data_IF_469619109642
#
_entry.id   IF_469619109642
#
_cell.length_a   1.000
_cell.length_b   1.000
_cell.length_c   1.000
_cell.angle_alpha   90.00
_cell.angle_beta   90.00
_cell.angle_gamma   90.00
#
_symmetry.space_group_name_H-M   'P 1'
#
loop_
_entity.id
_entity.type
_entity.pdbx_description
1 polymer ?
#
# COMPACT_ATOMS: atom_id res chain seq x y z
N UNK A 1 14.13 7.94 2.29
CA UNK A 1 13.42 8.78 2.58
C UNK A 1 11.85 9.12 3.15
N UNK A 2 11.96 7.82 4.20
CA UNK A 2 10.77 8.21 5.35
C UNK A 2 11.09 8.99 6.56
N UNK A 3 11.91 9.08 7.07
CA UNK A 3 12.35 10.00 8.09
C UNK A 3 11.78 11.16 8.00
N UNK A 4 12.34 12.45 7.32
CA UNK A 4 11.91 13.46 6.80
C UNK A 4 10.25 13.95 6.85
N UNK A 5 9.48 13.16 6.67
CA UNK A 5 7.76 13.82 6.73
C UNK A 5 7.78 12.93 7.97
N UNK A 6 7.95 11.76 8.24
CA UNK A 6 7.74 11.86 10.25
C UNK A 6 7.97 12.67 11.17
N UNK A 7 9.52 13.14 10.91
CA UNK A 7 9.95 13.87 11.65
C UNK A 7 8.85 15.96 11.55
N UNK A 8 8.89 16.06 10.31
CA UNK A 8 7.27 16.97 10.07
C UNK A 8 6.37 17.07 11.09
N UNK A 9 5.49 16.00 10.77
CA UNK A 9 4.31 15.32 11.51
C UNK A 9 4.77 15.35 12.88
N UNK A 10 5.81 14.77 13.64
CA UNK A 10 5.76 14.65 15.07
C UNK A 10 6.01 16.19 15.62
N UNK A 11 7.03 17.55 14.67
CA UNK A 11 7.20 18.33 15.28
C UNK A 11 5.78 19.37 15.12
N UNK A 12 5.04 19.68 14.09
CA UNK A 12 3.65 19.91 14.15
C UNK A 12 3.08 19.61 15.06
N UNK A 13 2.89 18.42 15.52
CA UNK A 13 2.23 17.38 16.99
C UNK A 13 2.32 18.18 18.05
N UNK A 14 4.28 18.77 17.75
CA UNK A 14 4.43 19.16 19.58
C UNK A 14 4.17 20.42 19.65
N UNK A 15 4.29 20.96 18.40
CA UNK A 15 3.83 22.66 18.28
C UNK A 15 2.67 22.56 18.42
N UNK A 16 1.65 22.09 18.22
CA UNK A 16 0.04 22.29 18.35
C UNK A 16 0.34 22.21 20.19
N UNK A 17 0.78 20.45 20.45
CA UNK A 17 0.55 20.33 22.18
C UNK A 17 0.77 21.72 23.05
N UNK A 18 2.07 21.88 22.60
CA UNK A 18 2.98 23.11 23.32
C UNK A 18 1.82 24.19 23.57
N UNK A 19 0.96 24.86 22.38
CA UNK A 19 -0.12 25.33 22.11
C UNK A 19 -0.96 25.62 22.69
N UNK A 20 -1.57 24.08 22.65
CA UNK A 20 -2.91 24.03 23.86
C UNK A 20 -2.37 24.20 25.47
N UNK A 21 -1.62 23.33 25.80
CA UNK A 21 -1.08 23.68 26.96
C UNK A 21 -0.94 25.29 27.66
N UNK A 22 0.22 26.02 26.93
CA UNK A 22 -0.14 27.41 26.74
C UNK A 22 -1.38 28.14 27.27
N UNK A 23 -2.43 27.75 26.19
CA UNK A 23 -3.29 28.11 26.43
C UNK A 23 -4.44 27.59 27.79
N UNK A 24 -4.23 26.39 28.18
CA UNK A 24 -5.08 26.35 29.38
C UNK A 24 -4.26 26.67 30.19
N UNK A 25 -2.89 26.62 30.52
CA UNK A 25 -1.91 27.58 31.65
C UNK A 25 -2.37 28.80 31.83
N UNK A 26 -2.95 29.32 30.67
CA UNK A 26 -3.41 31.11 30.61
C UNK A 26 -4.69 31.34 30.44
N UNK A 27 -5.99 30.63 30.49
CA UNK A 27 -7.00 30.10 31.12
C UNK A 27 -6.91 30.06 32.80
N UNK A 28 -5.96 29.42 33.24
CA UNK A 28 -5.93 28.99 34.70
C UNK A 28 -5.32 30.72 35.20
N UNK A 29 -4.30 30.68 34.30
CA UNK A 29 -4.26 32.77 35.06
C UNK A 29 -4.57 33.45 34.69
N UNK A 30 -5.26 33.77 34.17
CA UNK A 30 -6.11 35.67 33.82
C UNK A 30 -7.62 35.10 33.42
N UNK A 31 -8.04 35.82 34.11
CA UNK A 31 -10.01 35.85 34.27
C UNK A 31 -10.04 37.23 32.95
N UNK A 32 -10.26 36.93 31.45
CA UNK A 32 -10.54 37.25 30.61
C UNK A 32 -11.92 36.39 30.23
N UNK A 33 -12.53 36.33 28.67
CA UNK A 33 -14.25 35.66 28.87
C UNK A 33 -14.12 35.53 27.15
N UNK A 34 -13.44 36.26 26.20
CA UNK A 34 -14.30 36.12 24.51
C UNK A 34 -12.52 35.42 24.03
N UNK A 35 -11.66 35.75 24.25
CA UNK A 35 -10.44 35.16 23.52
C UNK A 35 -10.31 33.63 24.19
N UNK A 36 -11.05 33.08 24.53
CA UNK A 36 -10.31 31.97 25.08
C UNK A 36 -11.16 30.33 24.53
N UNK A 37 -12.52 30.79 23.98
CA UNK A 37 -13.31 29.89 23.35
C UNK A 37 -12.71 29.70 21.80
N UNK A 38 -12.00 30.97 21.02
CA UNK A 38 -11.32 31.04 19.88
C UNK A 38 -9.89 30.15 19.91
N UNK A 39 -9.15 30.59 21.00
CA UNK A 39 -7.85 29.83 21.09
C UNK A 39 -8.50 28.44 21.43
N UNK A 40 -9.03 27.75 22.04
CA UNK A 40 -9.66 26.75 22.13
C UNK A 40 -10.05 25.86 20.80
N UNK A 41 -11.11 26.40 20.35
CA UNK A 41 -11.32 25.86 19.03
C UNK A 41 -9.88 25.46 17.62
N UNK A 42 -9.14 26.63 18.13
CA UNK A 42 -7.83 26.34 16.97
C UNK A 42 -6.87 25.38 17.64
N UNK A 43 -6.68 25.26 19.03
CA UNK A 43 -6.51 24.17 19.48
C UNK A 43 -6.78 22.69 18.69
N UNK A 44 -8.18 22.47 18.84
CA UNK A 44 -8.76 21.40 18.58
C UNK A 44 -8.95 21.17 17.05
N UNK A 45 -9.03 22.23 16.26
CA UNK A 45 -8.73 22.13 14.91
C UNK A 45 -6.90 21.66 14.43
N UNK A 46 -6.09 22.70 15.29
CA UNK A 46 -4.99 21.52 15.17
C UNK A 46 -4.78 20.31 15.74
N UNK A 47 -5.23 19.80 16.55
CA UNK A 47 -5.55 18.08 16.71
C UNK A 47 -5.71 17.77 15.58
N UNK A 48 -7.28 18.00 15.05
CA UNK A 48 -8.17 17.51 14.06
C UNK A 48 -7.03 17.45 13.01
N UNK A 49 -6.18 18.47 12.84
CA UNK A 49 -5.73 18.56 10.96
C UNK A 49 -4.08 17.26 11.04
N UNK A 50 -4.10 17.41 12.76
CA UNK A 50 -2.40 16.22 13.02
C UNK A 50 -2.96 15.07 12.74
N UNK A 51 -3.73 14.69 13.10
CA UNK A 51 -4.62 13.23 12.78
C UNK A 51 -5.14 12.88 11.32
N UNK A 52 -5.73 13.95 11.23
CA UNK A 52 -5.87 13.55 9.62
C UNK A 52 -4.83 13.49 8.78
N UNK A 53 -3.74 14.64 8.91
CA UNK A 53 -1.92 13.98 8.28
C UNK A 53 -1.98 13.03 8.37
N UNK A 54 -1.89 12.26 9.67
CA UNK A 54 -1.53 11.12 9.93
C UNK A 54 -2.24 9.72 9.19
N UNK A 55 -3.48 10.32 9.26
CA UNK A 55 -3.79 9.30 8.16
C UNK A 55 -3.94 9.21 6.88
N UNK A 56 -3.73 10.11 6.59
CA UNK A 56 -3.47 10.29 5.10
C UNK A 56 -2.03 9.72 4.76
N UNK A 57 -1.03 9.70 5.32
CA UNK A 57 0.10 9.27 5.65
C UNK A 57 0.02 7.73 5.26
N UNK A 58 -0.90 7.18 5.92
CA UNK A 58 -0.59 5.66 6.43
C UNK A 58 -1.61 5.40 5.19
N UNK A 59 -2.50 6.08 4.45
CA UNK A 59 -3.12 5.89 3.41
C UNK A 59 -2.61 5.66 2.16
N UNK A 60 -1.60 6.65 2.36
CA UNK A 60 -0.73 6.77 0.96
C UNK A 60 0.55 5.55 1.01
N UNK A 61 0.67 5.24 2.23
CA UNK A 61 1.97 3.98 2.57
C UNK A 61 0.72 2.55 1.77
N UNK A 62 -0.46 2.56 2.33
CA UNK A 62 -0.98 1.21 2.04
C UNK A 62 -1.35 1.67 0.72
N UNK A 63 -1.55 2.71 0.06
CA UNK A 63 -2.10 2.64 -1.58
C UNK A 63 -0.85 2.07 -2.34
N UNK A 64 0.29 2.62 -1.60
CA UNK A 64 1.96 2.37 -2.63
C UNK A 64 2.32 0.94 -2.06
N UNK A 65 1.89 0.22 -0.90
CA UNK A 65 1.58 -1.10 -0.83
C UNK A 65 0.86 -2.09 -1.85
N UNK A 66 -0.56 -1.50 -2.06
CA UNK A 66 -1.40 -2.09 -3.07
C UNK A 66 -1.00 -2.14 -4.32
N UNK A 67 -0.45 -0.83 -4.63
CA UNK A 67 0.11 -0.30 -5.76
C UNK A 67 1.45 -0.89 -6.19
N UNK A 68 2.01 -1.81 -5.47
CA UNK A 68 2.88 -2.43 -5.61
C UNK A 68 3.00 -3.61 -6.25
N UNK A 69 2.02 -3.34 -7.60
CA UNK A 69 1.80 -4.77 -8.64
C UNK A 69 3.32 -5.42 -9.41
N UNK A 70 4.56 -5.47 -8.89
CA UNK A 70 5.54 -6.47 -8.75
C UNK A 70 5.12 -7.94 -8.58
N UNK A 71 4.10 -7.88 -7.50
CA UNK A 71 4.11 -9.42 -7.53
C UNK A 71 3.11 -9.95 -8.32
N UNK A 72 2.46 -8.97 -8.86
CA UNK A 72 1.27 -9.44 -9.83
C UNK A 72 2.16 -9.68 -11.60
N UNK A 73 3.25 -8.96 -11.52
CA UNK A 73 3.64 -9.01 -12.89
C UNK A 73 4.57 -10.03 -12.59
N UNK A 74 5.59 -10.30 -11.57
CA UNK A 74 6.19 -12.02 -11.67
C UNK A 74 4.97 -12.92 -11.29
N UNK A 75 4.09 -13.01 -11.24
CA UNK A 75 3.05 -14.00 -10.60
C UNK A 75 2.95 -13.99 -12.68
N UNK A 76 2.12 -13.16 -13.28
CA UNK A 76 1.13 -12.96 -14.16
C UNK A 76 2.59 -13.65 -15.74
N UNK A 77 3.82 -13.33 -15.44
CA UNK A 77 4.97 -13.76 -15.85
C UNK A 77 5.33 -15.28 -15.99
N UNK A 78 4.87 -15.96 -14.53
CA UNK A 78 4.95 -17.17 -14.58
C UNK A 78 4.23 -18.22 -14.92
N UNK A 79 2.72 -17.25 -14.86
CA UNK A 79 1.67 -18.11 -15.59
C UNK A 79 1.56 -18.09 -17.05
N UNK A 80 1.86 -17.30 -17.72
CA UNK A 80 2.40 -17.11 -19.40
C UNK A 80 3.66 -18.45 -19.50
N UNK A 81 4.56 -17.98 -18.81
CA UNK A 81 5.34 -19.28 -19.19
C UNK A 81 5.19 -20.70 -18.83
N UNK A 82 4.57 -20.89 -17.81
CA UNK A 82 3.72 -22.23 -17.97
C UNK A 82 2.67 -22.35 -18.85
N UNK A 83 2.01 -21.58 -19.23
CA UNK A 83 1.30 -21.67 -20.12
C UNK A 83 1.83 -22.15 -21.69
N UNK A 84 2.88 -21.54 -22.26
CA UNK A 84 3.71 -21.73 -23.14
C UNK A 84 3.95 -23.44 -23.43
N UNK A 85 4.82 -23.21 -21.91
CA UNK A 85 5.55 -24.71 -21.83
C UNK A 85 4.02 -26.41 -22.12
N UNK A 86 2.89 -25.75 -21.23
CA UNK A 86 1.54 -26.57 -21.51
C UNK A 86 1.84 -27.07 -23.39
N UNK A 87 1.46 -25.76 -23.96
CA UNK A 87 1.01 -25.94 -25.31
C UNK A 87 2.25 -26.90 -25.93
N UNK A 88 3.70 -26.78 -25.84
CA UNK A 88 4.41 -26.97 -26.18
C UNK A 88 4.26 -28.82 -26.17
N UNK A 89 4.56 -29.24 -24.56
CA UNK A 89 3.83 -30.57 -24.33
C UNK A 89 2.83 -30.92 -25.36
N UNK A 90 1.93 -30.25 -25.25
CA UNK A 90 0.52 -30.78 -26.14
C UNK A 90 1.21 -30.84 -27.27
N UNK A 91 1.50 -29.95 -28.24
CA UNK A 91 1.64 -30.11 -29.59
C UNK A 91 2.46 -31.52 -29.85
N UNK A 92 4.07 -30.52 -29.49
CA UNK A 92 5.06 -31.69 -29.78
C UNK A 92 5.02 -32.93 -29.61
N UNK A 93 4.63 -33.39 -28.25
CA UNK A 93 4.80 -34.77 -27.38
C UNK A 93 3.64 -35.65 -28.06
N UNK A 94 2.06 -35.13 -28.51
CA UNK A 94 1.25 -35.97 -28.85
C UNK A 94 0.99 -36.37 -30.52
N UNK A 95 1.92 -35.34 -31.50
CA UNK A 95 1.97 -35.79 -32.84
C UNK A 95 3.16 -36.62 -32.97
N UNK A 96 4.70 -36.02 -32.12
CA UNK A 96 5.72 -37.57 -32.11
C UNK A 96 4.74 -38.76 -31.01
N UNK A 97 4.01 -39.05 -30.94
CA UNK A 97 3.82 -40.29 -30.36
C UNK A 97 2.43 -41.21 -30.67
N UNK A 98 2.03 -39.60 -31.55
CA UNK A 98 0.64 -40.58 -32.34
C UNK A 98 1.40 -41.18 -33.58
N UNK A 99 2.54 -40.57 -34.40
CA UNK A 99 3.02 -41.15 -35.08
C UNK A 99 3.98 -42.22 -35.04
N UNK A 100 4.34 -42.29 -33.56
CA UNK A 100 5.49 -43.38 -33.51
C UNK A 100 4.06 -44.68 -32.71
N UNK A 101 2.96 -44.55 -32.55
CA UNK A 101 2.10 -45.53 -32.32
C UNK A 101 1.51 -45.96 -33.27
N UNK A 102 1.09 -45.41 -34.44
CA UNK A 102 0.63 -45.86 -35.79
C UNK A 102 2.17 -46.43 -36.69
N UNK A 103 2.78 -45.95 -36.69
CA UNK A 103 4.20 -47.06 -37.35
C UNK A 103 4.23 -48.56 -36.94
N UNK A 104 4.29 -48.52 -34.83
CA UNK A 104 3.97 -49.42 -34.02
C UNK A 104 2.65 -50.61 -34.77
N UNK A 105 1.74 -50.02 -35.11
CA UNK A 105 0.68 -50.71 -35.57
C UNK A 105 0.67 -51.28 -37.01
N UNK A 106 1.62 -50.42 -37.67
CA UNK A 106 1.79 -51.18 -38.99
C UNK A 106 2.57 -52.50 -39.28
N UNK A 107 3.48 -52.34 -37.97
CA UNK A 107 4.31 -53.28 -37.62
C UNK A 107 3.59 -54.50 -37.23
N UNK A 108 2.86 -54.60 -36.67
CA UNK A 108 1.77 -55.22 -35.51
C UNK A 108 1.11 -55.92 -36.86
N UNK A 109 0.48 -55.60 -37.50
CA UNK A 109 -0.34 -55.87 -38.31
C UNK A 109 -0.21 -56.40 -39.60
N UNK A 110 1.43 -56.02 -40.33
CA UNK A 110 2.28 -57.20 -41.49
C UNK A 110 3.04 -58.06 -40.63
#
# INVERSE_FOLDING_TARGET
>A
MKSATSILVISLFLIGFIVCISSIVNIFTHKTVISYPLQFISACLLIICGTLLIARAELIQIRGRIGDRRGFDELDARVSGLEGKKERISSWKFSDLEHRVDELEKKVRN
#
